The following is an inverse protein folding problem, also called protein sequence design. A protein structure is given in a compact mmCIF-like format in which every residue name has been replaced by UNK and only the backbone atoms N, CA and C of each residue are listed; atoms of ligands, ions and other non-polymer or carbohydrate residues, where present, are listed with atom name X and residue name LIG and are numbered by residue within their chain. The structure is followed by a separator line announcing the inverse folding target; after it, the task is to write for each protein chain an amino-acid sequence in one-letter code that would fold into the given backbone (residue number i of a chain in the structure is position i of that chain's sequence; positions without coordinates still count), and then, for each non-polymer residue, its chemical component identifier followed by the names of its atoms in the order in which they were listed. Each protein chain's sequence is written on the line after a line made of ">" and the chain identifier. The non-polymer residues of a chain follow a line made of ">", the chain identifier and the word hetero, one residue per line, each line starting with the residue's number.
data_IF_946490965036
#
_entry.id   IF_946490965036
#
_cell.length_a   1.000
_cell.length_b   1.000
_cell.length_c   1.000
_cell.angle_alpha   90.00
_cell.angle_beta   90.00
_cell.angle_gamma   90.00
#
_symmetry.space_group_name_H-M   'P 1'
#
loop_
_entity.id
_entity.type
_entity.pdbx_description
1 polymer ?
#
# COMPACT_ATOMS: atom_id res chain seq x y z
N UNK A 1 -2.03 14.90 -20.26
CA UNK A 1 -2.07 16.43 -20.58
C UNK A 1 -1.75 17.00 -19.37
N UNK A 2 -0.66 17.28 -18.79
CA UNK A 2 -0.10 18.23 -17.52
C UNK A 2 -0.47 19.48 -17.48
N UNK A 3 -1.77 20.13 -17.00
CA UNK A 3 -1.59 21.55 -16.77
C UNK A 3 -1.55 21.82 -15.82
N UNK A 4 -0.13 22.73 -15.07
CA UNK A 4 0.30 22.86 -14.18
C UNK A 4 0.34 24.59 -13.33
N UNK A 5 -0.80 24.65 -13.13
CA UNK A 5 -0.86 25.75 -12.71
C UNK A 5 -0.55 26.86 -11.14
N UNK A 6 0.51 27.39 -11.50
CA UNK A 6 0.70 28.08 -9.67
C UNK A 6 0.01 29.06 -9.85
N UNK A 7 -0.57 28.96 -8.60
CA UNK A 7 -1.59 29.92 -7.95
C UNK A 7 -0.34 31.14 -6.91
N UNK A 8 0.05 31.90 -7.86
CA UNK A 8 0.50 33.22 -6.56
C UNK A 8 -0.03 33.48 -5.58
N UNK A 9 0.71 34.11 -4.52
CA UNK A 9 0.08 34.86 -3.34
C UNK A 9 0.11 35.97 -3.84
N UNK A 10 -1.20 36.76 -4.61
CA UNK A 10 -0.81 38.05 -4.85
C UNK A 10 -0.25 39.29 -3.98
N UNK A 11 0.34 39.59 -3.96
CA UNK A 11 0.84 40.96 -3.23
C UNK A 11 0.29 42.35 -3.77
N UNK A 12 -0.83 42.89 -3.64
CA UNK A 12 -1.60 44.09 -3.87
C UNK A 12 -0.05 45.14 -3.67
N UNK A 13 0.13 46.26 -4.46
CA UNK A 13 0.64 46.96 -4.55
C UNK A 13 0.99 48.05 -3.27
N UNK A 14 0.13 47.82 -2.18
CA UNK A 14 0.13 48.32 -0.79
C UNK A 14 0.86 47.24 0.25
N UNK A 15 1.56 46.15 0.03
CA UNK A 15 2.18 45.48 0.93
C UNK A 15 1.15 44.17 1.14
N UNK A 16 -0.19 44.26 1.31
CA UNK A 16 -1.32 43.49 1.55
C UNK A 16 -1.63 42.10 0.80
N UNK A 17 -1.24 41.06 1.35
CA UNK A 17 -1.88 39.78 0.65
C UNK A 17 -3.27 39.54 0.79
N UNK A 18 -3.79 39.34 -0.65
CA UNK A 18 -5.47 38.87 -0.59
C UNK A 18 -5.39 37.78 -0.86
N UNK A 19 -6.09 36.79 0.00
CA UNK A 19 -6.42 35.85 0.62
C UNK A 19 -7.58 35.43 -0.40
N UNK A 20 -8.12 34.97 -1.40
CA UNK A 20 -8.79 34.09 -2.34
C UNK A 20 -9.61 33.24 -1.61
N UNK A 21 -10.67 33.69 -0.89
CA UNK A 21 -11.68 33.03 -0.14
C UNK A 21 -12.84 32.28 -1.20
N UNK A 22 -13.03 31.15 -0.90
CA UNK A 22 -14.50 30.48 -1.82
C UNK A 22 -15.86 31.82 -2.28
N UNK A 23 -15.24 32.56 -1.30
CA UNK A 23 -16.58 33.66 -1.78
C UNK A 23 -15.76 34.65 -2.60
N UNK A 24 -14.64 34.60 -3.00
CA UNK A 24 -14.10 35.45 -3.80
C UNK A 24 -14.09 35.15 -4.84
N UNK A 25 -14.93 34.85 -5.81
CA UNK A 25 -14.89 34.11 -6.70
C UNK A 25 -14.78 34.34 -8.22
N UNK A 26 -14.13 35.07 -8.64
CA UNK A 26 -13.38 35.81 -9.65
C UNK A 26 -12.42 34.87 -10.28
N UNK A 27 -11.51 34.17 -9.81
CA UNK A 27 -10.70 33.62 -10.29
C UNK A 27 -10.71 32.18 -9.86
N UNK A 28 -11.79 31.80 -9.09
CA UNK A 28 -11.50 30.49 -8.84
C UNK A 28 -13.22 30.16 -9.53
N UNK A 29 -14.08 30.76 -9.88
CA UNK A 29 -14.53 30.29 -11.03
C UNK A 29 -14.47 29.33 -11.96
N UNK A 30 -13.47 29.55 -12.87
CA UNK A 30 -13.01 28.88 -13.72
C UNK A 30 -12.51 27.30 -13.37
N UNK A 31 -12.27 27.07 -12.85
CA UNK A 31 -12.26 26.24 -11.67
C UNK A 31 -13.35 25.22 -11.04
N UNK A 32 -13.78 25.69 -10.90
CA UNK A 32 -15.64 25.40 -10.51
C UNK A 32 -16.42 25.26 -11.86
N UNK A 33 -16.34 25.40 -13.12
CA UNK A 33 -17.15 25.61 -14.06
C UNK A 33 -17.36 24.05 -14.49
N UNK A 34 -16.47 23.12 -14.39
CA UNK A 34 -16.74 21.38 -14.68
C UNK A 34 -16.01 21.46 -15.66
N UNK A 35 -15.00 22.54 -16.49
CA UNK A 35 -14.21 22.30 -17.49
C UNK A 35 -12.99 21.12 -16.88
N UNK A 36 -12.60 20.80 -15.34
CA UNK A 36 -11.41 20.52 -14.77
C UNK A 36 -11.94 19.71 -13.85
N UNK A 37 -11.18 18.55 -13.94
CA UNK A 37 -11.26 17.28 -13.31
C UNK A 37 -10.75 17.56 -11.56
N UNK A 38 -11.12 18.49 -11.01
CA UNK A 38 -10.75 18.85 -9.76
C UNK A 38 -10.43 17.43 -8.63
N UNK A 39 -11.14 16.28 -8.58
CA UNK A 39 -11.29 15.61 -8.00
C UNK A 39 -9.99 14.51 -7.99
N UNK A 40 -9.38 14.56 -9.74
CA UNK A 40 -7.58 14.07 -9.64
C UNK A 40 -7.16 15.19 -10.05
N UNK A 41 -7.17 16.50 -9.20
CA UNK A 41 -6.23 17.69 -9.49
C UNK A 41 -5.61 17.66 -8.15
N UNK A 42 -4.17 18.67 -8.21
CA UNK A 42 -3.06 18.55 -6.82
C UNK A 42 -3.47 20.18 -6.70
N UNK A 43 -3.61 20.32 -5.65
CA UNK A 43 -2.74 22.02 -4.93
C UNK A 43 -1.56 21.37 -4.24
N UNK A 44 -0.53 22.00 -4.71
CA UNK A 44 0.86 21.90 -3.59
C UNK A 44 0.95 23.42 -3.15
N UNK A 45 1.10 23.47 -2.10
CA UNK A 45 2.16 24.55 -1.18
C UNK A 45 2.41 24.27 0.12
N UNK A 46 2.86 25.19 0.50
CA UNK A 46 3.71 24.84 2.03
C UNK A 46 3.25 25.35 3.25
N UNK A 47 1.82 25.72 2.87
CA UNK A 47 0.64 26.40 4.12
C UNK A 47 -0.16 25.89 4.04
N UNK A 48 -0.78 25.90 5.54
CA UNK A 48 -2.34 25.42 5.53
C UNK A 48 -3.41 25.68 4.74
N UNK A 49 -3.10 26.81 4.69
CA UNK A 49 -4.39 27.97 3.57
C UNK A 49 -4.10 27.27 1.86
N UNK A 50 -3.07 26.52 1.60
CA UNK A 50 -3.15 25.88 0.55
C UNK A 50 -4.23 24.63 0.68
N UNK A 51 -3.82 23.68 1.86
CA UNK A 51 -4.39 22.57 2.04
C UNK A 51 -5.59 22.96 2.20
N UNK A 52 -6.50 23.89 2.69
CA UNK A 52 -8.28 24.44 3.02
C UNK A 52 -8.48 25.10 1.28
N UNK A 53 -7.58 25.52 0.43
CA UNK A 53 -7.89 25.72 -1.38
C UNK A 53 -8.46 24.63 -1.64
N UNK A 54 -7.53 23.19 -1.36
CA UNK A 54 -7.72 22.42 -1.72
C UNK A 54 -8.58 21.34 -1.60
N UNK A 55 -8.79 21.64 -0.22
CA UNK A 55 -10.30 21.18 0.40
C UNK A 55 -11.27 21.76 -0.08
N UNK A 56 -11.21 23.13 -0.53
CA UNK A 56 -13.04 23.94 -0.62
C UNK A 56 -12.66 24.14 -2.46
N UNK A 57 -11.84 23.56 -3.24
CA UNK A 57 -11.83 23.01 -4.37
C UNK A 57 -12.29 21.94 -4.85
N UNK A 58 -12.29 20.71 -3.77
CA UNK A 58 -12.49 19.33 -4.27
C UNK A 58 -11.08 18.54 -4.62
N UNK A 59 -9.59 19.02 -4.84
CA UNK A 59 -8.51 18.88 -5.32
C UNK A 59 -8.36 17.96 -3.71
N UNK A 60 -7.27 17.35 -4.16
CA UNK A 60 -5.98 16.57 -3.86
C UNK A 60 -4.83 17.61 -3.28
N UNK A 61 -4.72 17.92 -1.63
CA UNK A 61 -3.70 18.64 -1.32
C UNK A 61 -2.40 18.02 -1.01
N UNK A 62 -1.19 18.50 -1.53
CA UNK A 62 0.18 17.85 -0.96
C UNK A 62 1.08 19.59 -0.24
N UNK A 63 1.12 18.95 0.92
CA UNK A 63 1.79 19.83 1.76
C UNK A 63 3.32 20.15 1.71
N UNK A 64 3.74 20.72 1.49
CA UNK A 64 5.30 21.18 0.92
C UNK A 64 5.99 21.16 2.28
N UNK A 65 6.29 20.11 2.95
CA UNK A 65 6.84 20.30 4.70
C UNK A 65 7.63 19.11 5.01
N UNK A 66 7.98 18.79 5.95
CA UNK A 66 8.52 17.36 6.76
C UNK A 66 7.38 17.15 7.49
N UNK A 67 7.31 15.80 7.56
CA UNK A 67 6.44 15.13 8.33
C UNK A 67 6.12 15.48 9.85
N UNK A 68 7.44 15.74 10.02
CA UNK A 68 7.70 16.09 11.64
C UNK A 68 7.01 17.18 12.01
N UNK A 69 5.61 16.53 13.31
CA UNK A 69 5.27 17.30 13.55
C UNK A 69 3.49 18.56 12.95
N UNK A 70 3.66 17.72 11.45
CA UNK A 70 2.48 17.92 10.70
C UNK A 70 1.35 17.62 11.09
N UNK A 71 0.95 16.26 12.21
CA UNK A 71 -0.41 16.13 12.62
C UNK A 71 -0.72 16.67 13.50
N UNK A 72 0.29 17.41 14.40
CA UNK A 72 -0.20 18.55 15.42
C UNK A 72 -0.62 19.80 15.18
N UNK A 73 0.14 19.93 14.02
CA UNK A 73 -0.66 21.56 13.67
C UNK A 73 -1.74 21.16 12.55
N UNK A 74 -2.20 20.19 12.03
CA UNK A 74 -3.12 19.99 11.33
C UNK A 74 -4.53 19.83 12.45
N UNK A 75 -3.97 19.03 13.67
CA UNK A 75 -4.90 19.06 14.78
C UNK A 75 -5.52 20.03 15.20
N UNK A 76 -4.50 21.09 15.50
CA UNK A 76 -4.55 22.44 16.27
C UNK A 76 -5.62 23.60 14.90
N UNK A 77 -5.32 22.94 13.67
CA UNK A 77 -6.38 23.61 13.17
C UNK A 77 -7.71 24.03 12.73
N UNK A 78 -8.32 24.67 12.57
CA UNK A 78 -10.15 24.78 12.56
C UNK A 78 -10.73 24.03 11.81
N UNK A 79 -9.75 23.90 10.98
CA UNK A 79 -11.01 23.16 9.58
C UNK A 79 -10.22 21.80 9.91
N UNK A 80 -11.11 19.96 10.04
CA UNK A 80 -10.41 18.99 9.54
C UNK A 80 -9.66 18.68 8.15
N UNK A 81 -8.42 19.40 7.94
CA UNK A 81 -7.99 19.12 6.71
C UNK A 81 -7.38 17.55 6.44
N UNK A 82 -7.30 16.76 5.84
CA UNK A 82 -6.43 15.81 5.75
C UNK A 82 -6.02 15.98 3.76
N UNK A 83 -4.28 16.63 4.01
CA UNK A 83 -3.35 16.90 2.80
C UNK A 83 -3.29 14.81 2.54
N UNK A 84 -3.28 14.88 1.31
CA UNK A 84 -3.23 13.77 0.45
C UNK A 84 -1.83 13.25 0.50
N UNK A 85 -0.79 14.00 0.60
CA UNK A 85 0.57 13.84 1.06
C UNK A 85 1.33 15.09 1.49
N UNK A 86 2.34 14.21 2.51
CA UNK A 86 3.36 15.65 3.34
C UNK A 86 4.48 15.20 2.66
N UNK A 87 5.58 15.89 2.42
CA UNK A 87 6.82 15.92 2.23
C UNK A 87 7.62 17.71 1.86
N UNK A 88 8.35 17.87 2.28
CA UNK A 88 9.81 18.78 2.02
C UNK A 88 10.08 18.75 0.87
N UNK A 89 10.17 17.33 -0.03
CA UNK A 89 11.14 16.81 -1.07
C UNK A 89 10.60 16.77 -1.99
N UNK A 90 10.90 17.73 -3.29
CA UNK A 90 10.60 17.62 -4.95
C UNK A 90 10.29 16.62 -5.66
N UNK A 91 11.70 15.81 -5.19
CA UNK A 91 11.27 14.47 -5.36
C UNK A 91 10.38 13.17 -5.64
N UNK A 92 10.22 13.45 -4.45
CA UNK A 92 8.93 13.17 -3.65
C UNK A 92 7.76 13.43 -4.61
N UNK A 93 7.25 14.54 -4.52
CA UNK A 93 6.21 15.41 -4.82
C UNK A 93 5.81 14.65 -6.25
N UNK A 94 7.26 14.93 -7.25
CA UNK A 94 7.05 14.00 -8.80
C UNK A 94 6.71 12.96 -8.66
N UNK A 95 7.67 12.19 -8.03
CA UNK A 95 7.32 10.54 -7.46
C UNK A 95 5.78 10.22 -7.32
N UNK A 96 5.30 10.67 -6.67
CA UNK A 96 3.64 10.63 -6.36
C UNK A 96 2.94 11.11 -7.39
N UNK A 97 2.50 12.32 -8.15
CA UNK A 97 2.22 12.77 -9.17
C UNK A 97 2.20 11.75 -10.50
N UNK A 98 3.35 11.26 -11.00
CA UNK A 98 3.27 10.85 -11.61
C UNK A 98 3.10 9.22 -11.63
N UNK A 99 3.50 8.62 -10.25
CA UNK A 99 3.40 7.22 -9.59
C UNK A 99 2.14 7.51 -9.58
N UNK A 100 1.08 7.86 -8.63
CA UNK A 100 -0.05 8.07 -8.30
C UNK A 100 0.50 7.15 -6.88
N UNK A 101 -0.90 7.10 -6.19
CA UNK A 101 -1.02 6.53 -4.36
C UNK A 101 -1.07 4.75 -4.86
N UNK A 102 -0.21 4.51 -4.20
CA UNK A 102 -0.33 2.53 -4.47
C UNK A 102 -0.84 1.92 -3.14
N UNK A 103 -1.95 2.71 -2.93
CA UNK A 103 -2.54 2.20 -1.65
C UNK A 103 -4.23 1.67 -2.10
N UNK A 104 -4.34 0.83 -1.60
CA UNK A 104 -5.34 -0.21 -1.57
C UNK A 104 -6.59 -0.64 -0.26
N UNK A 105 -7.79 0.12 -0.20
CA UNK A 105 -8.46 -0.72 0.76
C UNK A 105 -9.28 -1.82 0.14
N UNK A 106 -9.57 -2.80 1.14
CA UNK A 106 -10.78 -4.00 0.88
C UNK A 106 -11.56 -4.16 1.96
N UNK A 107 -12.39 -4.57 1.81
CA UNK A 107 -13.24 -5.19 3.05
C UNK A 107 -14.35 -6.57 2.17
N UNK A 108 -14.13 -7.46 2.75
CA UNK A 108 -14.37 -8.65 2.24
C UNK A 108 -15.37 -9.01 2.99
N UNK A 109 -16.25 -9.30 3.15
CA UNK A 109 -17.30 -10.50 3.97
C UNK A 109 -18.37 -11.06 3.48
N UNK A 110 -18.21 -12.64 4.14
CA UNK A 110 -18.92 -13.72 3.63
C UNK A 110 -19.82 -14.06 5.01
N UNK A 111 -20.18 -15.15 4.98
CA UNK A 111 -21.48 -15.49 6.25
C UNK A 111 -20.62 -16.09 7.01
N UNK A 112 -18.95 -16.55 7.24
CA UNK A 112 -17.83 -17.20 7.88
C UNK A 112 -16.80 -15.93 8.43
N UNK A 113 -16.47 -14.82 7.52
CA UNK A 113 -15.50 -14.02 7.69
C UNK A 113 -16.02 -12.48 7.13
N UNK A 114 -15.59 -11.58 8.28
CA UNK A 114 -15.36 -9.88 8.07
C UNK A 114 -13.96 -9.75 7.92
N UNK A 115 -13.73 -9.35 6.82
CA UNK A 115 -12.20 -9.00 6.76
C UNK A 115 -12.32 -7.52 6.03
N UNK A 116 -10.64 -6.42 6.74
CA UNK A 116 -10.88 -5.13 6.27
C UNK A 116 -9.24 -5.02 6.05
N UNK A 117 -8.61 -5.13 5.32
CA UNK A 117 -7.04 -4.89 4.96
C UNK A 117 -7.10 -3.28 4.21
N UNK A 118 -6.00 -2.47 4.82
CA UNK A 118 -5.52 -1.36 4.10
C UNK A 118 -4.12 -1.46 3.99
N UNK A 119 -3.73 -1.30 2.71
CA UNK A 119 -2.23 -1.73 2.57
C UNK A 119 -1.73 -0.54 2.04
N UNK A 120 -0.96 0.35 1.95
CA UNK A 120 -0.62 1.51 1.34
C UNK A 120 1.54 0.87 1.04
N UNK A 121 1.50 0.63 -0.30
CA UNK A 121 2.41 -0.26 -0.71
C UNK A 121 3.92 1.48 -0.58
N UNK A 122 3.84 2.22 -0.62
CA UNK A 122 4.67 3.26 -0.25
C UNK A 122 4.82 3.61 1.49
N UNK A 123 4.36 2.82 2.01
CA UNK A 123 4.97 2.85 3.69
C UNK A 123 5.33 3.01 4.01
N UNK A 124 6.11 3.05 5.59
CA UNK A 124 7.43 3.04 6.49
C UNK A 124 7.52 1.77 6.79
N UNK A 125 6.46 0.30 7.12
CA UNK A 125 6.45 -0.52 7.71
C UNK A 125 5.74 -0.73 9.01
N UNK A 126 4.43 0.01 9.24
CA UNK A 126 3.76 0.32 9.71
C UNK A 126 2.69 -0.69 9.69
N UNK A 127 2.53 -1.46 10.61
CA UNK A 127 1.60 -2.79 10.69
C UNK A 127 0.60 -2.78 11.69
N UNK A 128 -0.50 -3.01 11.84
CA UNK A 128 -1.79 -3.28 12.74
C UNK A 128 -2.42 -4.38 12.40
N UNK A 129 -1.99 -5.69 13.06
CA UNK A 129 -2.92 -6.43 12.73
C UNK A 129 -3.51 -7.09 13.88
N UNK A 130 -4.72 -8.12 13.23
CA UNK A 130 -5.52 -8.80 14.29
C UNK A 130 -6.62 -9.55 13.52
N UNK A 131 -6.07 -10.73 13.60
CA UNK A 131 -7.03 -11.76 13.14
C UNK A 131 -7.88 -13.13 13.90
N UNK A 132 -7.45 -13.11 15.29
CA UNK A 132 -7.73 -13.67 16.35
C UNK A 132 -7.00 -14.60 16.28
N UNK A 133 -5.55 -15.28 15.78
CA UNK A 133 -4.73 -15.86 15.81
C UNK A 133 -3.35 -15.58 15.98
N UNK A 134 -2.93 -15.70 17.05
CA UNK A 134 -1.76 -14.83 17.36
C UNK A 134 -0.07 -14.99 16.61
N UNK A 135 -0.17 -16.45 15.98
CA UNK A 135 1.40 -16.84 15.02
C UNK A 135 1.16 -16.23 14.20
N UNK A 136 -0.57 -16.07 13.51
CA UNK A 136 -0.77 -15.96 12.30
C UNK A 136 -0.58 -14.20 11.96
N UNK A 137 -1.06 -13.26 13.32
CA UNK A 137 -0.42 -11.92 13.24
C UNK A 137 0.49 -11.48 13.38
N UNK A 138 1.39 -12.72 13.85
CA UNK A 138 2.94 -11.80 14.02
C UNK A 138 3.53 -12.39 12.47
N UNK A 139 3.09 -13.91 11.86
CA UNK A 139 3.13 -13.56 10.23
C UNK A 139 3.12 -12.45 8.93
N UNK A 140 1.62 -11.67 9.39
CA UNK A 140 1.35 -10.73 8.72
C UNK A 140 1.66 -9.64 8.94
N UNK A 141 2.58 -9.73 10.46
CA UNK A 141 3.10 -8.24 10.46
C UNK A 141 4.79 -8.42 10.28
N UNK A 142 5.00 -9.56 9.71
CA UNK A 142 6.54 -9.86 9.06
C UNK A 142 6.24 -9.08 7.74
N UNK A 143 5.09 -9.43 6.69
CA UNK A 143 4.67 -9.21 5.62
C UNK A 143 5.13 -7.43 5.75
N UNK A 144 4.06 -6.66 6.59
CA UNK A 144 4.31 -4.75 6.46
C UNK A 144 5.85 -4.73 6.86
N UNK A 145 6.34 -4.76 7.99
CA UNK A 145 7.70 -4.84 8.26
C UNK A 145 8.98 -4.74 7.20
N UNK A 146 8.91 -6.27 6.53
CA UNK A 146 10.24 -6.64 5.83
C UNK A 146 9.88 -6.08 4.26
N UNK A 147 8.65 -6.13 3.98
CA UNK A 147 8.48 -4.93 2.78
C UNK A 147 8.57 -3.74 2.68
N UNK A 148 8.49 -2.85 4.09
CA UNK A 148 8.71 -1.43 4.19
C UNK A 148 7.25 -0.82 3.71
N UNK A 149 5.95 -1.56 4.06
CA UNK A 149 4.79 -1.56 3.52
C UNK A 149 3.98 -1.06 4.67
N UNK A 150 2.69 -0.15 4.77
CA UNK A 150 2.20 0.01 6.02
C UNK A 150 0.64 -0.76 5.32
N UNK A 151 0.57 -1.72 6.54
CA UNK A 151 -0.64 -2.40 6.33
C UNK A 151 -1.31 -2.74 7.63
N UNK A 152 -2.35 -2.48 7.45
CA UNK A 152 -3.49 -2.76 8.37
C UNK A 152 -4.64 -3.84 8.39
N UNK A 153 -4.50 -5.18 8.84
CA UNK A 153 -5.49 -6.27 8.91
C UNK A 153 -6.40 -6.33 9.78
N UNK A 154 -7.55 -6.14 9.63
CA UNK A 154 -8.91 -7.22 11.39
C UNK A 154 -9.62 -7.62 10.47
N UNK A 155 -9.92 -9.33 11.03
CA UNK A 155 -10.52 -10.37 11.04
C UNK A 155 -11.19 -10.44 12.03
N UNK A 156 -12.33 -10.45 11.36
CA UNK A 156 -13.50 -11.60 12.56
C UNK A 156 -13.85 -13.00 11.50
N UNK A 157 -13.60 -14.03 12.21
CA UNK A 157 -13.55 -14.89 11.48
C UNK A 157 -14.65 -16.08 12.65
N UNK A 158 -14.85 -17.02 12.05
CA UNK A 158 -15.81 -18.55 12.65
C UNK A 158 -14.68 -19.51 13.05
N UNK A 159 -13.86 -18.78 14.04
CA UNK A 159 -12.77 -19.42 14.75
C UNK A 159 -13.31 -20.80 15.44
N UNK A 160 -14.61 -20.97 16.25
CA UNK A 160 -15.31 -22.23 16.76
C UNK A 160 -15.46 -23.05 15.95
N UNK A 161 -15.24 -22.85 14.65
CA UNK A 161 -15.55 -24.16 13.64
C UNK A 161 -14.00 -24.45 13.26
N UNK A 162 -12.84 -23.42 13.13
CA UNK A 162 -11.71 -24.15 12.82
C UNK A 162 -10.75 -22.29 11.99
N UNK A 163 -9.61 -22.85 11.98
CA UNK A 163 -9.15 -21.62 11.47
C UNK A 163 -8.43 -21.20 9.65
N UNK A 164 -9.47 -22.19 9.30
CA UNK A 164 -9.45 -22.60 7.68
C UNK A 164 -10.12 -21.30 7.16
N UNK A 165 -10.95 -20.73 7.22
CA UNK A 165 -11.77 -19.89 6.81
C UNK A 165 -10.77 -18.17 7.17
N UNK A 166 -10.78 -18.61 8.18
CA UNK A 166 -9.73 -16.73 8.59
C UNK A 166 -8.88 -16.70 7.64
N UNK A 167 -7.75 -17.98 7.43
CA UNK A 167 -6.31 -17.77 6.66
C UNK A 167 -6.44 -17.64 5.39
N UNK A 168 -7.29 -18.36 4.67
CA UNK A 168 -7.76 -18.52 3.57
C UNK A 168 -8.57 -17.09 2.83
N UNK A 169 -9.55 -16.91 3.33
CA UNK A 169 -10.31 -15.45 3.01
C UNK A 169 -9.68 -14.16 3.21
N UNK A 170 -8.27 -13.58 4.76
CA UNK A 170 -7.51 -13.49 4.47
C UNK A 170 -6.38 -13.09 3.73
N UNK A 171 -5.71 -14.35 3.01
CA UNK A 171 -4.82 -14.25 2.11
C UNK A 171 -5.54 -13.87 0.43
N UNK A 172 -6.89 -14.05 0.55
CA UNK A 172 -7.43 -13.61 -0.54
C UNK A 172 -7.87 -12.09 -0.61
N UNK A 173 -8.20 -11.69 0.46
CA UNK A 173 -8.46 -10.07 0.54
C UNK A 173 -6.99 -9.41 0.29
N UNK A 174 -6.04 -9.95 1.16
CA UNK A 174 -4.55 -9.45 0.69
C UNK A 174 -4.10 -9.18 -0.53
N UNK A 175 -4.49 -10.45 -1.32
CA UNK A 175 -4.11 -10.32 -2.63
C UNK A 175 -5.11 -9.50 -3.70
N UNK A 176 -6.21 -9.17 -3.41
CA UNK A 176 -7.13 -8.31 -3.99
C UNK A 176 -5.98 -6.86 -3.62
N UNK A 177 -5.63 -6.54 -2.10
CA UNK A 177 -5.35 -5.41 -2.15
C UNK A 177 -4.54 -5.20 -2.43
N UNK A 178 -3.26 -5.93 -2.75
CA UNK A 178 -2.00 -5.43 -3.34
C UNK A 178 -2.12 -5.84 -4.96
N UNK A 179 -3.16 -6.54 -5.41
CA UNK A 179 -3.58 -6.29 -7.41
C UNK A 179 -3.98 -4.92 -7.15
N UNK A 180 -4.96 -4.35 -6.29
CA UNK A 180 -5.69 -3.02 -6.81
C UNK A 180 -4.47 -1.58 -6.23
N UNK A 181 -3.66 -2.10 -5.83
CA UNK A 181 -2.80 -1.06 -5.03
C UNK A 181 -1.25 -1.25 -6.10
N UNK A 182 -1.26 -2.18 -6.74
CA UNK A 182 -0.38 -2.00 -8.16
C UNK A 182 -0.78 -1.33 -9.20
N UNK A 183 -2.18 -1.26 -9.41
CA UNK A 183 -2.71 -0.65 -10.48
C UNK A 183 -2.30 -1.32 -11.88
N UNK A 184 -1.74 -0.40 -12.61
CA UNK A 184 -1.24 -0.89 -14.28
C UNK A 184 0.11 -1.52 -14.04
N UNK A 185 0.59 -1.26 -12.81
CA UNK A 185 1.86 -2.10 -12.71
C UNK A 185 3.29 -1.40 -13.40
N UNK A 186 2.98 -0.03 -13.93
CA UNK A 186 3.95 0.67 -14.99
C UNK A 186 5.35 1.11 -13.73
N UNK A 187 6.38 0.79 -14.19
CA UNK A 187 7.36 1.43 -13.27
C UNK A 187 8.04 0.70 -12.37
N UNK A 188 7.37 -0.34 -12.06
CA UNK A 188 7.76 -1.66 -11.24
C UNK A 188 8.89 -2.03 -11.68
N UNK A 189 9.72 -3.08 -10.42
CA UNK A 189 10.90 -3.90 -11.06
C UNK A 189 9.88 -5.34 -11.46
N UNK A 190 8.69 -5.59 -10.84
CA UNK A 190 8.19 -6.91 -11.33
C UNK A 190 8.66 -8.00 -10.54
N UNK A 191 9.56 -8.15 -10.09
CA UNK A 191 10.21 -9.40 -9.82
C UNK A 191 11.07 -8.97 -8.51
N UNK A 192 11.06 -10.54 -7.75
CA UNK A 192 12.10 -10.53 -6.23
C UNK A 192 12.20 -11.76 -5.84
N UNK A 193 13.34 -11.67 -4.95
CA UNK A 193 13.59 -12.78 -4.01
C UNK A 193 14.48 -12.80 -2.83
N UNK A 194 14.74 -13.86 -2.42
CA UNK A 194 15.08 -14.66 -1.40
C UNK A 194 16.33 -13.98 -0.12
N UNK A 195 16.26 -15.11 0.84
CA UNK A 195 17.09 -14.84 2.61
C UNK A 195 17.31 -15.93 3.59
N UNK A 196 17.96 -16.26 4.09
CA UNK A 196 18.12 -17.33 5.50
C UNK A 196 17.07 -16.85 6.37
N UNK A 197 17.19 -17.92 6.98
CA UNK A 197 16.75 -17.73 9.02
C UNK A 197 17.31 -18.75 9.43
N UNK A 198 18.50 -18.33 10.38
CA UNK A 198 18.99 -19.15 11.13
C UNK A 198 19.69 -20.63 10.96
N UNK A 199 19.00 -21.94 11.05
CA UNK A 199 19.48 -22.94 10.55
C UNK A 199 18.28 -22.86 9.21
N UNK A 200 17.77 -22.18 8.23
CA UNK A 200 16.60 -22.56 7.62
C UNK A 200 17.11 -21.46 6.16
N UNK A 201 17.36 -22.04 5.13
CA UNK A 201 17.40 -21.11 4.04
C UNK A 201 15.81 -21.21 3.15
N UNK A 202 15.48 -19.74 3.09
CA UNK A 202 13.82 -19.85 2.40
C UNK A 202 14.25 -19.20 1.01
N UNK A 203 13.87 -19.71 0.25
CA UNK A 203 13.80 -19.11 -1.41
C UNK A 203 12.67 -18.70 -1.70
N UNK A 204 11.79 -17.09 -1.68
CA UNK A 204 10.50 -16.96 -2.66
C UNK A 204 11.61 -16.07 -3.81
N UNK A 205 10.70 -16.50 -5.25
CA UNK A 205 10.82 -15.65 -5.61
C UNK A 205 9.34 -15.32 -6.56
N UNK A 206 8.89 -14.39 -6.63
CA UNK A 206 7.77 -14.00 -7.34
C UNK A 206 8.07 -12.89 -8.75
N UNK A 207 7.05 -12.83 -9.20
CA UNK A 207 6.38 -11.87 -10.57
C UNK A 207 4.83 -11.96 -10.91
N UNK A 208 4.77 -10.13 -10.80
CA UNK A 208 3.77 -9.74 -10.84
C UNK A 208 3.43 -10.12 -11.92
N UNK A 209 3.29 -10.86 -13.00
CA UNK A 209 3.30 -11.42 -14.57
C UNK A 209 1.25 -11.42 -14.72
N UNK A 210 0.81 -10.95 -13.67
CA UNK A 210 -0.94 -11.11 -14.32
C UNK A 210 -1.52 -12.52 -14.18
N UNK A 211 -0.87 -13.50 -14.33
CA UNK A 211 -1.13 -14.90 -14.08
C UNK A 211 -0.84 -15.62 -13.03
N UNK A 212 -1.80 -16.00 -12.03
CA UNK A 212 -1.29 -16.80 -10.90
C UNK A 212 -0.52 -18.21 -11.23
N UNK A 213 0.46 -18.87 -10.52
CA UNK A 213 0.98 -19.78 -10.62
C UNK A 213 1.83 -20.08 -8.89
N UNK A 214 1.56 -20.96 -8.36
CA UNK A 214 2.24 -21.59 -7.25
C UNK A 214 3.18 -22.90 -7.44
N UNK A 215 4.29 -22.07 -7.02
CA UNK A 215 5.08 -23.60 -6.94
C UNK A 215 5.45 -23.84 -4.99
N UNK A 216 5.38 -25.14 -4.54
CA UNK A 216 5.50 -25.40 -3.10
C UNK A 216 6.47 -26.24 -2.76
N UNK A 217 7.65 -25.91 -2.86
CA UNK A 217 8.84 -27.03 -2.23
C UNK A 217 9.19 -26.85 -0.50
N UNK A 218 8.01 -27.20 -0.20
CA UNK A 218 8.56 -26.18 1.60
C UNK A 218 8.12 -27.64 2.64
N UNK A 219 8.45 -29.08 3.26
CA UNK A 219 7.61 -30.09 3.99
C UNK A 219 7.42 -29.10 5.01
N UNK A 220 6.21 -29.54 5.98
CA UNK A 220 6.55 -29.55 7.14
C UNK A 220 5.98 -30.98 8.11
N UNK A 221 6.34 -31.18 9.52
CA UNK A 221 5.67 -32.40 9.79
C UNK A 221 4.94 -32.52 11.33
N UNK A 222 5.07 -30.95 12.02
CA UNK A 222 4.19 -30.71 12.68
C UNK A 222 2.59 -30.46 12.63
N UNK A 223 1.90 -30.49 13.14
CA UNK A 223 0.78 -30.76 12.76
C UNK A 223 0.12 -28.88 12.82
N UNK A 224 0.95 -28.29 13.59
CA UNK A 224 0.47 -26.63 13.92
C UNK A 224 2.00 -26.09 14.24
N UNK A 225 1.90 -25.22 14.12
CA UNK A 225 3.39 -23.97 14.83
C UNK A 225 2.64 -22.47 14.89
N UNK A 226 2.54 -22.48 16.83
CA UNK A 226 1.40 -21.37 17.48
C UNK A 226 0.07 -22.40 17.06
N UNK A 227 -0.58 -21.56 16.68
CA UNK A 227 -1.90 -21.53 16.49
C UNK A 227 -2.11 -21.94 15.05
N UNK A 228 -1.20 -21.92 13.98
CA UNK A 228 -2.06 -22.07 12.93
C UNK A 228 -1.16 -23.33 12.12
N UNK A 229 -2.34 -24.62 11.72
CA UNK A 229 -2.21 -25.53 11.12
C UNK A 229 -1.33 -25.62 10.22
N UNK A 230 -0.37 -26.73 9.88
CA UNK A 230 0.72 -26.58 8.82
C UNK A 230 0.46 -26.61 7.61
N UNK A 231 -0.88 -27.49 7.10
CA UNK A 231 -1.34 -27.70 6.21
C UNK A 231 -1.56 -26.11 5.40
N UNK A 232 -2.40 -24.83 5.92
CA UNK A 232 -2.72 -23.83 6.10
C UNK A 232 -1.47 -23.38 5.47
N UNK A 233 -0.35 -23.15 5.58
CA UNK A 233 0.39 -22.26 4.95
C UNK A 233 0.47 -21.95 3.80
N UNK A 234 0.65 -23.76 2.72
CA UNK A 234 0.18 -23.93 1.72
C UNK A 234 -0.74 -23.13 0.69
N UNK A 235 -1.92 -23.45 1.39
CA UNK A 235 -3.36 -22.20 1.27
C UNK A 235 -3.55 -21.38 1.06
N UNK A 236 -2.69 -20.58 2.14
CA UNK A 236 -2.64 -19.16 2.61
C UNK A 236 -1.49 -18.65 1.38
N UNK A 237 -0.31 -19.08 0.76
CA UNK A 237 0.37 -18.80 -0.66
C UNK A 237 -0.33 -18.98 -1.61
N UNK A 238 -1.19 -20.04 -1.66
CA UNK A 238 -2.07 -20.21 -3.22
C UNK A 238 -2.72 -19.37 -3.00
N UNK A 239 -3.77 -18.80 -2.26
CA UNK A 239 -5.14 -17.74 -2.33
C UNK A 239 -4.17 -16.83 -2.25
N UNK A 240 -3.63 -16.16 -1.82
CA UNK A 240 -2.47 -15.06 -1.97
C UNK A 240 -1.89 -14.45 -3.10
N UNK A 241 -1.30 -15.92 -4.28
CA UNK A 241 -0.90 -15.59 -5.56
C UNK A 241 -2.12 -15.63 -6.47
N UNK A 242 -3.21 -16.59 -6.35
CA UNK A 242 -4.40 -16.21 -6.79
C UNK A 242 -4.83 -14.91 -7.21
N UNK A 243 -5.43 -14.50 -6.04
CA UNK A 243 -5.98 -13.12 -5.68
C UNK A 243 -4.88 -11.89 -6.40
N UNK A 244 -3.46 -11.68 -5.83
CA UNK A 244 -2.81 -10.40 -6.62
C UNK A 244 -1.96 -11.17 -8.01
N UNK A 245 -2.82 -12.46 -8.61
CA UNK A 245 -2.74 -12.74 -9.81
C UNK A 245 -0.99 -12.87 -10.10
N UNK A 246 -0.43 -13.06 -9.26
CA UNK A 246 1.00 -13.27 -9.29
C UNK A 246 1.65 -14.90 -9.09
N UNK A 247 2.69 -15.12 -9.54
CA UNK A 247 3.68 -16.13 -9.69
C UNK A 247 4.45 -16.43 -8.35
N UNK A 248 4.29 -17.54 -7.70
CA UNK A 248 5.17 -17.53 -6.46
C UNK A 248 6.14 -18.87 -6.64
N UNK A 249 7.32 -18.63 -6.69
CA UNK A 249 7.91 -19.92 -6.34
C UNK A 249 8.64 -20.06 -4.88
N UNK A 250 8.32 -20.83 -4.26
CA UNK A 250 8.65 -21.16 -2.58
C UNK A 250 9.22 -22.61 -2.60
N UNK A 251 10.66 -22.10 -2.15
CA UNK A 251 11.15 -22.92 -1.62
C UNK A 251 12.19 -23.40 -0.09
N UNK A 252 11.89 -23.76 0.92
CA UNK A 252 12.42 -23.96 2.47
C UNK A 252 12.89 -25.26 2.81
N UNK A 253 14.63 -25.02 2.96
CA UNK A 253 15.02 -26.30 3.72
C UNK A 253 15.29 -25.61 5.24
N UNK A 254 15.41 -26.49 6.13
CA UNK A 254 15.81 -26.97 7.36
C UNK A 254 15.35 -27.48 8.28
N UNK A 255 15.39 -27.61 9.53
CA UNK A 255 14.92 -28.19 11.20
C UNK A 255 13.99 -27.52 11.62
N UNK A 256 14.34 -26.20 11.99
CA UNK A 256 13.33 -25.45 12.76
C UNK A 256 12.21 -25.48 11.72
N UNK A 257 10.37 -26.05 12.03
CA UNK A 257 9.74 -25.67 11.47
C UNK A 257 8.85 -23.73 11.38
N UNK A 258 9.00 -23.65 12.88
CA UNK A 258 8.87 -21.69 13.01
C UNK A 258 9.68 -21.39 12.52
N UNK A 259 11.04 -21.43 12.60
CA UNK A 259 12.43 -20.81 11.62
C UNK A 259 11.91 -20.85 9.88
N UNK A 260 11.49 -21.89 9.92
CA UNK A 260 11.51 -22.69 8.26
C UNK A 260 9.65 -21.07 7.90
N UNK A 261 8.97 -21.44 8.38
CA UNK A 261 7.70 -20.94 8.23
C UNK A 261 8.04 -19.19 8.01
N UNK A 262 8.53 -18.81 9.44
CA UNK A 262 8.93 -17.38 9.59
C UNK A 262 9.73 -16.66 8.59
N UNK A 263 11.10 -17.55 7.86
CA UNK A 263 12.10 -17.36 6.88
C UNK A 263 11.17 -17.46 5.53
N UNK A 264 10.24 -18.36 5.34
CA UNK A 264 8.97 -17.70 3.99
C UNK A 264 8.54 -16.61 4.10
N UNK A 265 7.73 -15.95 5.08
CA UNK A 265 7.05 -14.90 4.95
C UNK A 265 7.86 -13.70 5.11
N UNK A 266 9.17 -13.32 5.62
CA UNK A 266 10.66 -12.51 5.99
C UNK A 266 10.51 -12.92 3.97
N UNK A 267 11.34 -13.96 3.64
CA UNK A 267 11.70 -13.96 2.16
C UNK A 267 10.43 -13.80 0.84
N UNK A 268 9.45 -13.86 1.28
CA UNK A 268 7.87 -13.24 0.27
C UNK A 268 7.88 -11.17 0.50
N UNK A 269 8.01 -10.90 1.63
CA UNK A 269 8.17 -9.80 2.01
C UNK A 269 9.48 -8.68 1.31
N UNK A 270 10.66 -9.35 1.67
CA UNK A 270 11.70 -8.44 1.10
C UNK A 270 11.18 -9.23 -0.16
N UNK A 271 10.62 -10.07 -1.41
CA UNK A 271 11.00 -10.26 -2.68
C UNK A 271 9.43 -9.18 -2.85
N UNK A 272 8.55 -8.82 -2.17
CA UNK A 272 7.51 -7.58 -2.72
C UNK A 272 8.32 -6.64 -2.40
N UNK A 273 9.05 -6.31 -1.50
CA UNK A 273 9.87 -4.74 -1.49
C UNK A 273 10.79 -4.54 -2.66
N UNK A 274 11.45 -5.73 -3.13
CA UNK A 274 12.09 -5.96 -4.66
C UNK A 274 11.18 -5.89 -5.64
N UNK A 275 9.80 -6.63 -5.80
CA UNK A 275 9.08 -6.02 -6.83
C UNK A 275 8.80 -4.71 -7.07
N UNK A 276 8.04 -4.19 -6.08
CA UNK A 276 6.98 -3.10 -6.08
C UNK A 276 8.05 -1.92 -6.28
N UNK A 277 9.49 -1.74 -5.70
CA UNK A 277 9.82 -0.79 -6.29
C UNK A 277 9.88 -0.43 -7.42
N UNK A 278 9.59 1.24 -7.48
CA UNK A 278 9.20 2.18 -8.70
C UNK A 278 10.59 2.56 -9.31
N UNK A 279 10.70 2.80 -10.70
CA UNK A 279 11.73 3.50 -11.40
C UNK A 279 11.02 4.90 -12.08
N UNK A 280 10.70 5.92 -11.69
CA UNK A 280 9.93 7.55 -11.72
C UNK A 280 10.47 7.84 -13.26
N UNK A 281 11.70 7.62 -13.95
CA UNK A 281 12.54 8.16 -14.86
C UNK A 281 12.16 7.17 -15.81
N UNK A 282 11.50 6.18 -15.98
CA UNK A 282 11.45 5.01 -16.76
C UNK A 282 9.89 4.15 -15.98
N UNK A 283 8.91 5.16 -16.30
CA UNK A 283 7.63 4.53 -16.24
C UNK A 283 6.89 3.61 -16.97
N UNK A 284 7.44 3.14 -17.36
CA UNK A 284 7.73 1.77 -18.93
C UNK A 284 6.52 0.61 -18.11
N UNK A 285 5.55 0.00 -18.89
CA UNK A 285 5.33 -0.93 -18.12
C UNK A 285 6.44 -2.11 -18.52
N UNK A 286 7.34 -3.18 -17.31
CA UNK A 286 7.84 -4.14 -17.72
C UNK A 286 6.89 -5.18 -18.20
N UNK A 287 6.79 -5.31 -19.45
CA UNK A 287 6.40 -6.39 -20.28
C UNK A 287 6.77 -5.83 -21.89
N UNK A 288 7.58 -7.12 -22.68
CA UNK A 288 7.34 -6.79 -23.98
C UNK A 288 6.88 -7.56 -24.99
N UNK A 289 5.21 -7.62 -24.02
CA UNK A 289 3.81 -7.96 -24.84
C UNK A 289 3.41 -6.75 -24.79
N UNK A 290 3.31 -5.66 -23.79
CA UNK A 290 2.66 -4.38 -23.38
C UNK A 290 1.40 -4.84 -22.65
N UNK A 291 1.18 -5.83 -21.97
CA UNK A 291 0.20 -6.40 -20.85
C UNK A 291 0.95 -7.11 -19.54
N UNK A 292 -0.17 -6.90 -18.84
CA UNK A 292 0.44 -7.56 -17.30
C UNK A 292 -0.56 -8.01 -16.82
#
# INVERSE_FOLDING_TARGET
>A
NLHAHVVFDWTQPNGKSVRLSRDDMGMLTKYMTGEYDLENSFVIGDRLTDMELAHNLGAKGIWLRPEEGAESELAAYATSLSPAYITDDWDKITEYLFAGERRAVVQRTTKETDIYVDWNLDGTGKTSISTGLGFFDHMLDQIGKHSGTDLTVRVKGDLEVDEHHTIEDTAIALGEAMLKALGDKRGIERYGYCLPMDDCLCSVALDFGGRPWLVWDAEFHREKVGDMPTEMFLHFFKSLSDAARMNLNIRAEGTNEHHKIEGIFKALARSIKMAIRRDIYRFELPSTKGLL
#
